data_IF_438201091096
#
_entry.id   IF_438201091096
#
_cell.length_a   1.000
_cell.length_b   1.000
_cell.length_c   1.000
_cell.angle_alpha   90.00
_cell.angle_beta   90.00
_cell.angle_gamma   90.00
#
_symmetry.space_group_name_H-M   'P 1'
#
loop_
_entity.id
_entity.type
_entity.pdbx_description
1 polymer ?
#
# COMPACT_ATOMS: atom_id res chain seq x y z
N UNK A 1 -2.63 -36.36 -23.16
CA UNK A 1 -1.18 -36.52 -21.75
C UNK A 1 -0.83 -35.65 -21.09
N UNK A 2 -1.37 -34.17 -20.44
CA UNK A 2 -1.29 -34.07 -18.91
C UNK A 2 0.14 -34.68 -18.59
N UNK A 3 0.63 -32.95 -18.21
CA UNK A 3 1.49 -33.00 -16.58
C UNK A 3 1.22 -31.90 -16.25
N UNK A 4 0.11 -31.86 -15.64
CA UNK A 4 -0.14 -31.02 -14.51
C UNK A 4 1.55 -30.70 -13.47
N UNK A 5 2.09 -29.48 -13.44
CA UNK A 5 2.88 -29.28 -12.52
C UNK A 5 1.84 -27.93 -11.44
N UNK A 6 0.88 -29.54 -11.00
CA UNK A 6 0.76 -29.05 -9.31
C UNK A 6 1.57 -29.36 -8.23
N UNK A 7 2.96 -28.47 -7.73
CA UNK A 7 3.80 -28.00 -7.08
C UNK A 7 3.81 -27.21 -6.08
N UNK A 8 2.90 -27.33 -5.11
CA UNK A 8 2.89 -26.06 -4.46
C UNK A 8 3.71 -26.29 -3.17
N UNK A 9 5.01 -25.73 -3.84
CA UNK A 9 6.45 -25.51 -3.28
C UNK A 9 6.24 -23.96 -2.12
N UNK A 10 6.27 -24.73 -0.65
CA UNK A 10 6.58 -23.89 0.31
C UNK A 10 7.76 -23.20 0.36
N UNK A 11 8.15 -22.24 -0.40
CA UNK A 11 9.24 -21.36 0.08
C UNK A 11 8.48 -19.91 -0.21
N UNK A 12 8.78 -19.33 1.01
CA UNK A 12 8.16 -18.11 1.67
C UNK A 12 8.14 -17.24 1.32
N UNK A 13 8.83 -16.70 -0.19
CA UNK A 13 9.13 -15.64 -1.02
C UNK A 13 8.07 -16.22 -2.00
N UNK A 14 7.43 -14.89 -2.12
CA UNK A 14 6.45 -14.01 -3.47
C UNK A 14 6.49 -15.16 -4.47
N UNK A 15 5.37 -15.74 -4.60
CA UNK A 15 4.57 -15.97 -5.72
C UNK A 15 4.23 -14.91 -6.63
N UNK A 16 5.20 -14.60 -7.70
CA UNK A 16 4.81 -13.29 -8.71
C UNK A 16 3.35 -14.35 -9.21
N UNK A 17 2.47 -13.27 -9.04
CA UNK A 17 0.90 -13.56 -9.49
C UNK A 17 1.23 -13.36 -11.15
N UNK A 18 0.37 -14.61 -11.69
CA UNK A 18 0.76 -14.68 -13.52
C UNK A 18 0.07 -13.17 -14.30
N UNK A 19 -1.36 -13.20 -13.33
CA UNK A 19 -2.69 -12.44 -13.78
C UNK A 19 -2.26 -10.89 -13.47
N UNK A 20 -1.33 -10.50 -12.25
CA UNK A 20 -1.00 -9.37 -11.80
C UNK A 20 -1.80 -8.38 -10.87
N UNK A 21 -2.66 -9.31 -10.60
CA UNK A 21 -3.62 -8.51 -10.01
C UNK A 21 -3.16 -8.49 -8.45
N UNK A 22 -2.44 -8.91 -7.69
CA UNK A 22 -1.23 -8.31 -6.41
C UNK A 22 -2.47 -8.68 -5.25
N UNK A 23 -3.38 -9.17 -5.55
CA UNK A 23 -3.54 -9.79 -4.13
C UNK A 23 -3.64 -10.95 -3.07
N UNK A 24 -2.61 -11.37 -3.50
CA UNK A 24 -2.03 -11.87 -2.25
C UNK A 24 -0.70 -10.90 -2.18
N UNK A 25 -0.11 -10.31 -2.32
CA UNK A 25 0.44 -8.97 -1.77
C UNK A 25 -0.25 -8.02 -0.81
N UNK A 26 -1.51 -7.84 -1.01
CA UNK A 26 -2.50 -6.89 -0.32
C UNK A 26 -2.54 -7.60 0.65
N UNK A 27 -2.78 -8.49 0.70
CA UNK A 27 -3.23 -9.71 1.59
C UNK A 27 -2.65 -9.94 3.04
N UNK A 28 -1.14 -9.95 2.31
CA UNK A 28 -0.03 -10.34 2.84
C UNK A 28 0.26 -8.91 4.10
N UNK A 29 0.24 -7.93 3.27
CA UNK A 29 0.44 -6.68 3.77
C UNK A 29 -0.47 -6.64 4.92
N UNK A 30 -1.78 -6.45 4.64
CA UNK A 30 -2.84 -6.38 5.72
C UNK A 30 -2.71 -7.10 6.64
N UNK A 31 -2.40 -8.45 6.47
CA UNK A 31 -2.03 -9.54 7.81
C UNK A 31 -0.64 -9.02 8.76
N UNK A 32 0.21 -8.74 7.59
CA UNK A 32 1.46 -8.12 8.61
C UNK A 32 1.40 -6.77 9.43
N UNK A 33 0.32 -5.71 8.55
CA UNK A 33 -0.10 -4.26 9.48
C UNK A 33 -0.97 -4.78 10.80
N UNK A 34 -1.98 -5.89 9.98
CA UNK A 34 -3.15 -6.21 11.56
C UNK A 34 -2.02 -7.09 12.66
N UNK A 35 -1.13 -7.83 12.69
CA UNK A 35 0.10 -8.17 13.19
C UNK A 35 0.64 -7.05 13.97
N UNK A 36 1.33 -6.50 13.14
CA UNK A 36 1.75 -4.88 13.75
C UNK A 36 1.04 -4.35 14.96
N UNK A 37 0.52 -3.86 14.29
CA UNK A 37 -1.01 -3.44 15.06
C UNK A 37 -1.51 -3.48 16.35
N UNK A 38 -1.86 -5.06 16.16
CA UNK A 38 -2.10 -5.87 17.44
C UNK A 38 -0.92 -5.66 18.95
N UNK A 39 0.39 -5.98 18.00
CA UNK A 39 1.81 -6.12 18.90
C UNK A 39 1.59 -4.30 19.98
N UNK A 40 0.90 -3.10 19.24
CA UNK A 40 0.79 -2.45 19.61
C UNK A 40 -0.43 -1.72 20.51
N UNK A 41 -1.29 -2.43 20.76
CA UNK A 41 -2.70 -2.49 20.70
C UNK A 41 -2.87 -1.16 22.11
N UNK A 42 -1.82 -1.92 22.90
CA UNK A 42 -2.43 -0.95 24.40
C UNK A 42 -1.62 0.20 24.42
N UNK A 43 -0.97 0.26 23.37
CA UNK A 43 0.00 1.69 23.48
C UNK A 43 -1.19 2.99 22.34
N UNK A 44 -1.79 2.10 21.61
CA UNK A 44 -2.31 2.98 20.16
C UNK A 44 -4.08 3.44 20.57
N UNK A 45 -4.51 1.95 21.63
CA UNK A 45 -6.12 2.51 21.85
C UNK A 45 -6.70 3.73 22.32
N UNK A 46 -7.78 3.91 22.41
CA UNK A 46 -8.31 5.02 22.45
C UNK A 46 -8.12 5.52 24.03
N UNK A 47 -7.92 4.40 24.51
CA UNK A 47 -8.29 4.75 26.13
C UNK A 47 -7.11 4.45 26.85
N UNK A 48 -5.82 4.68 25.91
CA UNK A 48 -4.33 4.54 26.55
C UNK A 48 -3.94 5.99 26.97
N UNK A 49 -3.11 6.40 27.92
CA UNK A 49 -2.67 7.39 28.30
C UNK A 49 -1.70 8.36 27.62
N UNK A 50 -1.34 7.99 26.26
CA UNK A 50 -0.32 8.51 25.76
C UNK A 50 -1.01 9.47 24.93
N UNK A 51 -0.25 10.91 24.79
CA UNK A 51 -0.96 11.83 23.47
C UNK A 51 -1.23 11.55 22.44
N UNK A 52 -2.53 12.27 21.73
CA UNK A 52 -2.45 11.98 20.67
C UNK A 52 -1.64 11.83 19.41
N UNK A 53 -0.35 13.07 19.98
CA UNK A 53 0.44 13.03 18.52
C UNK A 53 1.31 11.67 18.86
N UNK A 54 1.89 11.47 20.04
CA UNK A 54 2.52 10.93 20.04
C UNK A 54 2.14 8.71 19.44
N UNK A 55 0.52 8.97 19.46
CA UNK A 55 0.46 7.55 18.60
C UNK A 55 0.35 8.10 17.11
N UNK A 56 0.17 9.67 16.71
CA UNK A 56 0.42 9.87 14.97
C UNK A 56 1.32 9.40 15.22
N UNK A 57 2.99 9.52 15.32
CA UNK A 57 3.99 9.56 15.38
C UNK A 57 4.55 8.00 15.71
N UNK A 58 3.72 6.94 16.14
CA UNK A 58 3.66 5.87 16.15
C UNK A 58 3.56 5.28 14.63
N UNK A 59 2.24 5.64 14.28
CA UNK A 59 1.61 5.64 12.97
C UNK A 59 2.45 5.93 11.67
N UNK A 60 3.09 7.01 11.68
CA UNK A 60 3.38 7.08 10.90
C UNK A 60 5.21 6.89 10.83
N UNK A 61 6.01 6.38 11.81
CA UNK A 61 6.99 5.76 11.38
C UNK A 61 7.19 4.53 11.50
N UNK A 62 6.53 3.62 11.67
CA UNK A 62 5.77 2.43 12.02
C UNK A 62 4.77 1.69 11.35
N UNK A 63 3.99 2.14 11.39
CA UNK A 63 2.58 1.13 10.50
C UNK A 63 2.43 1.86 9.13
N UNK A 64 2.36 2.63 9.10
CA UNK A 64 2.45 3.69 7.68
C UNK A 64 3.31 2.47 6.33
N UNK A 65 4.65 2.74 7.36
CA UNK A 65 5.50 1.87 6.19
C UNK A 65 5.22 0.46 5.60
N UNK A 66 4.60 -0.06 6.71
CA UNK A 66 4.01 -1.55 6.05
C UNK A 66 2.90 -1.05 5.24
N UNK A 67 2.50 -0.37 5.31
CA UNK A 67 1.18 -0.22 4.16
C UNK A 67 1.72 0.15 2.75
N UNK A 68 2.82 0.95 3.17
CA UNK A 68 3.74 1.92 1.88
C UNK A 68 4.17 0.57 1.33
N UNK A 69 5.02 -0.10 1.64
CA UNK A 69 6.17 -1.04 1.54
C UNK A 69 6.40 -0.68 -0.18
N UNK A 70 5.18 -1.36 -0.81
CA UNK A 70 4.62 -1.37 -2.23
C UNK A 70 4.49 -0.37 -2.97
N UNK A 71 4.81 0.56 -2.57
CA UNK A 71 4.13 1.77 -3.20
C UNK A 71 4.27 1.98 -4.46
N UNK A 72 5.56 1.68 -5.11
CA UNK A 72 5.62 1.83 -6.46
C UNK A 72 4.57 0.59 -7.35
N UNK A 73 4.88 -0.22 -6.78
CA UNK A 73 3.68 -1.13 -7.30
C UNK A 73 2.17 -0.71 -7.16
N UNK A 74 1.85 -0.38 -6.00
CA UNK A 74 0.32 0.04 -5.92
C UNK A 74 -0.12 0.92 -6.65
N UNK A 75 0.82 1.89 -7.03
CA UNK A 75 0.30 2.92 -8.19
C UNK A 75 -0.27 2.21 -9.38
N UNK A 76 0.03 1.24 -9.59
CA UNK A 76 -0.49 0.21 -10.66
C UNK A 76 -1.35 -0.57 -10.15
N UNK A 77 -1.87 -0.83 -9.18
CA UNK A 77 -2.85 -1.83 -8.29
C UNK A 77 -4.14 -1.35 -8.85
N UNK A 78 -5.41 -2.32 -9.02
CA UNK A 78 -6.15 -2.27 -8.84
C UNK A 78 -7.47 -1.17 -7.74
N UNK A 79 -7.70 -0.50 -7.68
CA UNK A 79 -8.84 0.52 -7.26
C UNK A 79 -8.92 -0.35 -5.72
N UNK A 80 -9.61 -1.84 -6.04
CA UNK A 80 -10.02 -2.54 -5.02
C UNK A 80 -9.65 -2.88 -4.20
N UNK A 81 -8.02 -3.07 -4.23
CA UNK A 81 -7.33 -3.28 -3.53
C UNK A 81 -6.40 -2.43 -2.73
N UNK A 82 -6.82 -0.44 -3.48
CA UNK A 82 -6.14 0.42 -2.47
C UNK A 82 -7.01 0.96 -1.46
N UNK A 83 -8.37 0.63 -2.13
CA UNK A 83 -9.53 0.96 -0.90
C UNK A 83 -9.70 0.04 0.72
N UNK A 84 -9.07 -1.45 0.03
CA UNK A 84 -8.58 -2.00 1.08
C UNK A 84 -7.60 -1.35 2.12
N UNK A 85 -6.56 -0.55 1.73
CA UNK A 85 -5.35 -0.53 2.59
C UNK A 85 -5.99 0.97 3.41
N UNK A 86 -6.54 1.72 2.08
CA UNK A 86 -6.74 2.96 2.63
C UNK A 86 -8.06 2.62 4.10
N UNK A 87 -8.71 1.45 3.87
CA UNK A 87 -9.78 1.38 5.10
C UNK A 87 -9.01 0.80 6.17
N UNK A 88 -7.80 0.06 6.44
CA UNK A 88 -6.74 -0.18 6.82
C UNK A 88 -6.42 1.18 8.24
N UNK A 89 -6.34 2.12 7.39
CA UNK A 89 -5.07 3.41 7.33
C UNK A 89 -6.38 4.26 8.54
N UNK A 90 -8.46 4.13 8.06
CA UNK A 90 -9.04 5.01 8.43
C UNK A 90 -9.33 4.36 9.70
N UNK A 91 -9.42 2.85 9.77
CA UNK A 91 -9.69 2.40 10.86
C UNK A 91 -8.82 2.75 12.00
N UNK A 92 -7.14 2.22 11.85
CA UNK A 92 -6.34 3.20 12.85
C UNK A 92 -6.11 4.73 13.15
N UNK A 93 -6.76 5.85 12.31
CA UNK A 93 -6.80 6.99 12.62
C UNK A 93 -7.63 7.33 13.47
N UNK A 94 -9.20 6.49 12.83
CA UNK A 94 -10.54 6.47 14.07
C UNK A 94 -9.95 6.24 15.50
N UNK A 95 -9.35 5.34 15.58
CA UNK A 95 -8.75 5.15 17.32
C UNK A 95 -8.12 5.78 17.32
N UNK A 96 -6.83 6.08 17.18
CA UNK A 96 -5.76 6.93 17.62
C UNK A 96 -6.74 8.40 17.82
N UNK A 97 -7.30 9.03 17.16
CA UNK A 97 -8.02 10.33 16.99
C UNK A 97 -9.58 9.97 18.24
N UNK A 98 -9.54 9.24 18.66
CA UNK A 98 -11.13 8.36 19.83
C UNK A 98 -12.27 9.36 18.76
N UNK A 99 -11.89 8.61 17.33
CA UNK A 99 -13.14 9.80 16.43
C UNK A 99 -14.44 8.41 16.52
N UNK A 100 -15.78 9.08 16.71
CA UNK A 100 -16.81 8.47 16.86
C UNK A 100 -17.45 8.45 14.42
N UNK A 101 -18.16 7.61 14.47
CA UNK A 101 -18.60 7.25 13.48
C UNK A 101 -18.86 8.21 12.51
N UNK A 102 -19.91 9.01 12.46
CA UNK A 102 -20.41 10.20 12.18
C UNK A 102 -19.31 11.56 11.23
N UNK A 103 -17.73 10.97 12.26
CA UNK A 103 -16.72 11.95 11.73
C UNK A 103 -16.27 11.58 10.10
N UNK A 104 -16.35 12.97 9.27
CA UNK A 104 -15.98 12.05 8.41
C UNK A 104 -14.20 11.76 8.27
N UNK A 105 -14.09 11.04 7.22
CA UNK A 105 -12.52 10.30 7.17
C UNK A 105 -11.53 11.27 6.99
N UNK A 106 -11.87 12.68 5.94
CA UNK A 106 -11.13 13.83 5.56
C UNK A 106 -11.04 14.48 6.30
N UNK A 107 -12.06 15.03 8.12
CA UNK A 107 -11.87 15.59 9.05
C UNK A 107 -10.93 15.00 9.62
N UNK A 108 -10.85 14.11 10.04
CA UNK A 108 -10.20 13.04 11.17
C UNK A 108 -8.77 13.34 10.26
N UNK A 109 -8.25 13.08 9.35
CA UNK A 109 -6.61 13.39 8.45
C UNK A 109 -6.59 14.96 8.74
N UNK A 110 -7.26 15.80 8.09
CA UNK A 110 -7.04 17.09 8.70
C UNK A 110 -6.98 17.27 9.95
N UNK A 111 -7.45 16.92 10.95
CA UNK A 111 -7.11 17.34 12.48
C UNK A 111 -6.24 16.92 13.16
N UNK A 112 -5.90 15.71 12.16
CA UNK A 112 -3.97 14.48 12.96
C UNK A 112 -3.47 15.57 11.95
N UNK A 113 -3.49 16.30 10.84
CA UNK A 113 -2.56 17.04 10.06
C UNK A 113 -1.86 15.99 9.37
N UNK A 114 -2.34 14.53 8.94
CA UNK A 114 -1.91 13.75 8.29
C UNK A 114 -2.23 13.47 6.61
N UNK A 115 -1.26 13.49 5.61
CA UNK A 115 -1.37 13.22 4.46
C UNK A 115 -2.08 11.93 4.28
N UNK A 116 -3.17 12.31 2.97
CA UNK A 116 -3.26 10.61 2.46
C UNK A 116 -2.72 9.37 2.04
N UNK A 117 -3.04 8.70 2.56
CA UNK A 117 -2.36 7.69 2.26
C UNK A 117 -1.56 7.56 0.54
N UNK A 118 -2.45 7.80 -0.49
CA UNK A 118 -2.80 7.94 -2.22
C UNK A 118 -1.48 8.75 -2.42
N UNK A 119 -1.68 9.91 -1.51
CA UNK A 119 -0.68 10.90 -1.59
C UNK A 119 0.89 10.55 -1.50
N UNK A 120 0.65 10.32 -0.12
CA UNK A 120 1.90 9.47 0.08
C UNK A 120 2.82 8.24 -0.67
N UNK A 121 1.59 6.88 -1.40
CA UNK A 121 2.38 6.07 -2.41
C UNK A 121 2.58 6.95 -3.47
N UNK A 122 2.55 7.74 -4.19
CA UNK A 122 2.53 8.79 -5.59
C UNK A 122 3.58 9.03 -5.05
N UNK A 123 4.18 10.13 -4.06
CA UNK A 123 5.20 10.54 -3.89
C UNK A 123 6.29 9.79 -4.14
N UNK A 124 6.21 8.73 -2.77
CA UNK A 124 7.13 7.47 -2.82
C UNK A 124 7.42 7.00 -4.42
N UNK A 125 6.55 6.13 -5.09
CA UNK A 125 6.32 6.16 -6.18
C UNK A 125 7.18 7.61 -7.57
N UNK A 126 6.73 8.56 -6.96
CA UNK A 126 7.86 9.41 -8.51
C UNK A 126 9.05 9.54 -8.08
N UNK A 127 9.79 9.42 -6.67
CA UNK A 127 10.93 9.40 -6.04
C UNK A 127 11.54 7.91 -6.71
N UNK A 128 10.71 6.82 -6.40
CA UNK A 128 11.54 5.26 -6.97
C UNK A 128 11.62 5.73 -8.95
N UNK A 129 10.88 6.49 -9.19
CA UNK A 129 11.35 6.33 -10.45
C UNK A 129 12.09 7.11 -10.97
N UNK A 130 12.34 8.49 -10.07
CA UNK A 130 13.32 9.56 -10.35
C UNK A 130 14.39 8.46 -10.32
N UNK A 131 14.63 7.60 -9.07
CA UNK A 131 15.79 7.45 -9.01
C UNK A 131 16.17 6.04 -9.99
N UNK A 132 15.36 5.28 -10.44
CA UNK A 132 15.41 4.26 -11.54
C UNK A 132 16.05 4.77 -12.68
N UNK A 133 15.33 6.21 -13.36
CA UNK A 133 16.36 7.03 -14.42
C UNK A 133 17.73 7.18 -14.11
N UNK A 134 18.52 7.41 -13.15
CA UNK A 134 19.61 7.93 -12.51
C UNK A 134 20.35 6.51 -12.84
N UNK A 135 20.08 5.56 -12.28
CA UNK A 135 20.86 4.15 -12.10
C UNK A 135 20.73 3.56 -13.98
N UNK A 136 20.21 4.12 -14.63
CA UNK A 136 20.17 3.30 -15.70
C UNK A 136 21.37 2.34 -16.56
N UNK A 137 21.31 0.79 -15.97
CA UNK A 137 21.99 0.73 -16.54
C UNK A 137 21.82 -0.05 -17.83
N UNK A 138 22.69 -0.64 -18.47
CA UNK A 138 22.20 -0.75 -20.29
C UNK A 138 21.35 -1.88 -20.37
N UNK A 139 21.32 -3.10 -19.71
CA UNK A 139 19.55 -3.47 -19.58
C UNK A 139 18.52 -3.23 -19.51
N UNK A 140 18.49 -2.24 -18.67
CA UNK A 140 17.33 -1.45 -18.44
C UNK A 140 17.19 -0.48 -19.53
N UNK A 141 17.68 -0.12 -20.32
CA UNK A 141 17.94 0.93 -21.64
C UNK A 141 17.41 0.07 -22.61
N UNK A 142 17.50 -1.04 -22.67
CA UNK A 142 16.80 -1.56 -23.69
C UNK A 142 15.69 -2.52 -23.46
N UNK A 143 14.59 -1.95 -22.66
CA UNK A 143 13.30 -2.18 -22.01
C UNK A 143 12.40 -1.35 -22.89
N UNK A 144 11.55 -1.76 -23.61
CA UNK A 144 11.15 -1.01 -24.61
C UNK A 144 9.95 0.23 -23.78
N UNK A 145 9.95 1.51 -23.79
CA UNK A 145 9.29 2.11 -22.90
C UNK A 145 7.49 1.43 -23.48
N UNK A 146 6.61 1.18 -22.31
CA UNK A 146 5.80 1.00 -22.33
C UNK A 146 4.70 1.94 -22.41
N UNK A 147 3.98 1.42 -23.90
CA UNK A 147 2.65 3.04 -24.04
C UNK A 147 1.92 2.17 -23.48
N UNK A 148 1.17 3.09 -22.92
CA UNK A 148 0.06 1.88 -22.44
C UNK A 148 -1.33 1.88 -23.25
N UNK A 149 -1.06 2.77 -24.36
CA UNK A 149 -2.42 3.35 -25.46
C UNK A 149 -2.69 2.50 -26.25
N UNK A 150 -1.37 1.50 -26.43
CA UNK A 150 -0.79 0.72 -27.87
C UNK A 150 -2.37 -0.62 -27.82
N UNK A 151 -2.67 -0.49 -28.51
CA UNK A 151 -3.55 -1.63 -28.51
C UNK A 151 -3.39 -3.49 -28.25
N UNK A 152 -1.90 -3.19 -28.92
CA UNK A 152 -1.27 -4.61 -29.13
C UNK A 152 -1.12 -4.76 -27.59
N UNK A 153 -0.90 -3.77 -26.68
CA UNK A 153 -0.44 -4.15 -24.79
C UNK A 153 -1.74 -4.37 -25.01
N UNK A 154 -1.90 -5.83 -24.04
CA UNK A 154 -3.06 -6.14 -23.44
C UNK A 154 -3.23 -5.37 -22.30
N UNK A 155 -4.44 -4.80 -22.30
CA UNK A 155 -5.03 -3.67 -21.36
C UNK A 155 -4.92 -4.04 -20.06
N UNK A 156 -4.18 -3.65 -19.56
CA UNK A 156 -3.80 -3.66 -17.85
C UNK A 156 -4.91 -2.60 -17.23
N UNK A 157 -5.57 -3.47 -16.07
CA UNK A 157 -7.09 -2.41 -15.71
C UNK A 157 -6.53 -1.42 -15.38
N UNK A 158 -6.63 0.30 -15.92
CA UNK A 158 -6.03 1.14 -15.54
C UNK A 158 -7.00 1.47 -14.34
N UNK A 159 -5.75 1.58 -13.00
CA UNK A 159 -6.46 3.23 -12.68
C UNK A 159 -5.55 3.37 -11.76
N UNK A 160 -4.69 4.48 -12.52
CA UNK A 160 -3.73 5.50 -12.34
C UNK A 160 -4.41 6.00 -10.78
N UNK A 161 -4.62 6.97 -9.65
CA UNK A 161 -4.63 7.84 -8.63
C UNK A 161 -5.05 8.82 -9.16
N UNK A 162 -5.57 8.93 -10.46
CA UNK A 162 -6.68 10.18 -11.02
C UNK A 162 -7.75 10.61 -9.79
N UNK A 163 -7.05 11.63 -8.99
CA UNK A 163 -8.32 12.33 -7.76
C UNK A 163 -8.81 13.36 -9.00
#
# INVERSE_FOLDING_TARGET
MILQLTGKTRLNTSELDKILTFKSHTNHAREKFNKAFRAQYSIVCRNSSLSIDNKVLIYLAYLRPILAYASPIWECTSNSNLTQIQALENKTLRMIGNARWYHRNEEIRTALKIPSLTKFIRKLSDKFDADLLKVLNASIAKIPIYDPTDPCNRKRPRYSLTL
#
